data_IF_886989567907
#
_entry.id   IF_886989567907
#
_cell.length_a   1.000
_cell.length_b   1.000
_cell.length_c   1.000
_cell.angle_alpha   90.00
_cell.angle_beta   90.00
_cell.angle_gamma   90.00
#
_symmetry.space_group_name_H-M   'P 1'
#
loop_
_entity.id
_entity.type
_entity.pdbx_description
1 polymer ?
#
# COMPACT_ATOMS: atom_id res chain seq x y z
N UNK A 1 -1.86 4.23 -0.93
CA UNK A 1 -1.16 2.70 -1.58
C UNK A 1 -1.94 1.89 -1.82
N UNK A 2 -2.67 0.83 -2.27
CA UNK A 2 -3.55 0.13 -2.61
C UNK A 2 -2.95 -1.50 -2.69
N UNK A 3 -2.66 -1.96 -0.88
CA UNK A 3 -2.51 -3.60 -1.04
C UNK A 3 -3.22 -4.50 -1.34
N UNK A 4 -3.05 -5.46 -1.80
CA UNK A 4 -4.23 -6.55 -1.70
C UNK A 4 -3.96 -7.71 -0.45
N UNK A 5 -5.62 -7.84 -0.28
CA UNK A 5 -5.21 -8.44 1.11
C UNK A 5 -6.29 -9.57 0.90
N UNK A 6 -5.79 -10.43 1.54
CA UNK A 6 -6.71 -12.09 1.32
C UNK A 6 -7.75 -11.78 2.86
N UNK A 7 -8.61 -12.77 3.31
CA UNK A 7 -9.81 -12.67 4.17
C UNK A 7 -10.16 -14.54 4.31
N UNK A 8 -9.53 -14.80 5.31
CA UNK A 8 -9.89 -15.95 5.48
C UNK A 8 -11.31 -15.76 6.44
N UNK A 9 -12.40 -16.10 5.77
CA UNK A 9 -13.99 -15.98 6.34
C UNK A 9 -13.97 -17.48 7.78
N UNK A 10 -14.19 -16.48 8.97
CA UNK A 10 -14.22 -16.75 10.41
C UNK A 10 -16.25 -17.43 10.37
N UNK A 11 -16.38 -18.05 11.28
CA UNK A 11 -17.71 -18.93 11.58
C UNK A 11 -17.80 -18.80 12.86
N UNK A 12 -18.69 -19.62 13.63
CA UNK A 12 -18.99 -19.17 15.00
C UNK A 12 -17.96 -19.41 16.21
N UNK A 13 -16.83 -20.12 15.93
CA UNK A 13 -15.88 -20.79 16.55
C UNK A 13 -14.70 -19.97 16.34
N UNK A 14 -14.34 -19.39 15.20
CA UNK A 14 -13.39 -18.99 14.25
C UNK A 14 -12.92 -17.37 13.87
N UNK A 15 -12.42 -16.92 14.54
CA UNK A 15 -12.31 -15.42 13.83
C UNK A 15 -11.61 -15.41 12.70
N UNK A 16 -12.49 -14.14 11.95
CA UNK A 16 -11.61 -13.46 10.73
C UNK A 16 -10.53 -13.11 10.47
N UNK A 17 -9.52 -13.86 9.50
CA UNK A 17 -8.26 -13.74 9.52
C UNK A 17 -7.88 -13.06 8.46
N UNK A 18 -7.10 -11.96 8.43
CA UNK A 18 -6.71 -10.99 7.32
C UNK A 18 -5.19 -10.89 7.20
N UNK A 19 -4.38 -11.48 6.17
CA UNK A 19 -3.29 -11.26 5.86
C UNK A 19 -3.15 -9.95 4.45
N UNK A 20 -2.22 -9.43 4.55
CA UNK A 20 -1.38 -8.64 3.24
C UNK A 20 -0.30 -9.24 2.67
N UNK A 21 -0.62 -9.91 1.58
CA UNK A 21 0.15 -10.86 1.19
C UNK A 21 1.83 -10.19 0.29
N UNK A 22 1.58 -8.95 0.08
CA UNK A 22 2.90 -7.99 0.11
C UNK A 22 3.51 -7.38 1.45
N UNK A 23 2.92 -7.46 2.70
CA UNK A 23 3.76 -6.80 3.78
C UNK A 23 4.00 -8.26 4.69
N UNK A 24 5.46 -8.52 4.79
CA UNK A 24 6.10 -9.99 5.40
C UNK A 24 5.39 -9.62 6.80
N UNK A 25 4.91 -10.55 7.62
CA UNK A 25 3.93 -10.34 8.79
C UNK A 25 3.38 -10.19 8.62
N UNK A 26 2.38 -9.12 7.86
CA UNK A 26 1.20 -8.77 8.26
C UNK A 26 0.05 -9.35 8.68
N UNK A 27 0.16 -10.04 9.16
CA UNK A 27 -1.28 -11.15 9.83
C UNK A 27 -2.33 -11.07 10.61
N UNK A 28 -2.95 -10.77 10.75
CA UNK A 28 -4.19 -10.51 12.08
C UNK A 28 -5.73 -11.31 12.07
N UNK A 29 -6.08 -11.12 13.03
CA UNK A 29 -7.73 -11.69 13.02
C UNK A 29 -8.85 -10.65 14.12
N UNK A 30 -9.69 -10.99 13.66
CA UNK A 30 -10.80 -10.10 14.58
C UNK A 30 -12.25 -11.27 14.82
N UNK A 31 -13.19 -10.50 15.27
CA UNK A 31 -14.03 -10.99 15.87
C UNK A 31 -15.40 -10.93 14.74
N UNK A 32 -15.05 -9.54 14.02
CA UNK A 32 -15.65 -9.13 13.06
C UNK A 32 -14.77 -8.76 11.81
N UNK A 33 -15.38 -8.38 10.59
CA UNK A 33 -14.37 -7.79 9.37
C UNK A 33 -14.03 -6.89 9.84
N UNK A 34 -14.95 -6.03 10.35
CA UNK A 34 -14.56 -4.29 10.41
C UNK A 34 -13.61 -4.22 11.59
N UNK A 35 -13.44 -5.41 12.55
CA UNK A 35 -12.36 -5.55 13.83
C UNK A 35 -10.92 -5.59 12.74
N UNK A 36 -11.43 -7.05 12.14
CA UNK A 36 -9.76 -7.87 11.49
C UNK A 36 -8.86 -6.19 10.57
N UNK A 37 -10.45 -5.83 9.66
CA UNK A 37 -9.85 -4.71 8.76
C UNK A 37 -8.90 -3.69 9.33
N UNK A 38 -9.70 -3.19 10.75
CA UNK A 38 -9.27 -2.05 11.64
C UNK A 38 -7.69 -2.94 11.83
N UNK A 39 -7.45 -3.85 12.43
CA UNK A 39 -6.41 -4.46 13.09
C UNK A 39 -5.32 -4.80 11.65
N UNK A 40 -5.59 -5.01 10.76
CA UNK A 40 -5.00 -4.98 9.39
C UNK A 40 -4.19 -3.60 8.80
N UNK A 41 -4.85 -2.74 9.00
CA UNK A 41 -3.84 -1.42 9.13
C UNK A 41 -3.23 -1.10 10.07
N UNK A 42 -3.64 -1.57 11.31
CA UNK A 42 -2.19 -1.40 12.29
C UNK A 42 -1.12 -2.19 12.55
N UNK A 43 -1.32 -3.27 11.86
CA UNK A 43 -0.27 -4.41 11.43
C UNK A 43 0.28 -3.98 10.62
N UNK A 44 -0.10 -3.22 9.66
CA UNK A 44 0.48 -2.95 8.59
C UNK A 44 1.36 -1.53 8.67
N UNK A 45 1.06 -1.06 9.36
CA UNK A 45 1.88 0.53 9.89
C UNK A 45 2.72 -0.64 11.04
N UNK A 46 2.58 -0.75 11.62
CA UNK A 46 4.18 -2.15 12.86
C UNK A 46 4.65 -2.39 11.85
N UNK A 47 4.62 -2.97 10.65
CA UNK A 47 5.64 -4.17 9.71
C UNK A 47 6.09 -3.02 9.34
N UNK A 48 5.55 -1.83 8.49
CA UNK A 48 6.26 -1.18 7.51
C UNK A 48 7.55 -0.24 8.19
N UNK A 49 6.94 -0.02 9.94
CA UNK A 49 7.78 1.00 10.58
C UNK A 49 9.36 -0.68 11.15
N UNK A 50 9.11 -1.39 11.45
CA UNK A 50 10.01 -2.58 11.75
C UNK A 50 10.72 -2.58 10.04
N UNK A 51 10.46 -2.89 8.82
CA UNK A 51 11.35 -2.92 8.02
C UNK A 51 11.95 -1.55 7.70
N UNK A 52 11.38 -0.43 7.68
CA UNK A 52 11.89 0.96 7.58
C UNK A 52 13.15 1.27 8.70
N UNK A 53 12.70 0.54 10.02
CA UNK A 53 13.72 0.61 11.05
C UNK A 53 15.00 -0.38 10.85
N UNK A 54 14.93 -1.59 9.84
CA UNK A 54 16.27 -2.36 9.47
C UNK A 54 17.10 -1.79 8.64
N UNK A 55 16.79 -0.91 7.91
CA UNK A 55 16.99 -0.27 6.31
C UNK A 55 17.01 -0.88 5.11
N UNK A 56 15.57 -1.75 5.74
CA UNK A 56 14.89 -2.49 4.68
C UNK A 56 14.34 -1.88 3.20
N UNK A 57 14.20 -1.95 1.85
CA UNK A 57 13.24 -1.42 1.34
C UNK A 57 11.72 -1.76 1.44
N UNK A 58 11.01 -0.70 1.71
CA UNK A 58 9.70 -0.78 2.14
C UNK A 58 9.18 -1.75 0.45
N UNK A 59 8.51 -2.84 1.28
CA UNK A 59 7.54 -3.66 -0.10
C UNK A 59 6.42 -2.78 -0.77
N UNK A 60 6.26 -3.15 -1.88
CA UNK A 60 5.78 -2.27 -2.83
C UNK A 60 4.42 -3.49 -3.25
N UNK A 61 3.15 -2.61 -3.16
CA UNK A 61 2.17 -3.84 -3.48
C UNK A 61 1.87 -4.40 -4.98
N UNK A 62 1.63 -5.44 -4.96
CA UNK A 62 1.43 -6.03 -6.14
C UNK A 62 -0.39 -6.13 -6.77
N UNK A 63 -0.66 -6.95 -7.84
CA UNK A 63 -1.54 -6.93 -8.37
C UNK A 63 -2.12 -8.42 -7.20
N UNK A 64 -3.64 -8.58 -7.08
CA UNK A 64 -3.78 -9.80 -6.35
C UNK A 64 -4.13 -10.83 -7.78
N UNK A 65 -3.86 -10.73 -8.76
CA UNK A 65 -3.87 -11.40 -9.56
C UNK A 65 -2.31 -12.82 -9.61
N UNK A 66 -0.98 -11.61 -8.72
CA UNK A 66 -0.21 -12.70 -8.62
C UNK A 66 -0.05 -13.67 -7.97
N UNK A 67 -1.14 -13.36 -6.72
CA UNK A 67 -0.93 -14.22 -5.75
C UNK A 67 -2.32 -15.21 -5.34
N UNK A 68 -3.10 -15.09 -6.36
CA UNK A 68 -4.22 -15.70 -6.54
C UNK A 68 -4.05 -17.41 -7.13
N UNK A 69 -2.72 -17.37 -7.58
CA UNK A 69 -1.93 -19.17 -7.45
C UNK A 69 -1.36 -19.86 -6.57
N UNK A 70 -1.00 -19.01 -5.43
CA UNK A 70 -0.92 -19.66 -4.32
C UNK A 70 -1.89 -20.28 -3.66
N UNK A 71 -1.43 -21.56 -3.16
CA UNK A 71 -2.20 -22.88 -2.55
C UNK A 71 -2.92 -21.86 -1.46
N UNK A 72 -1.58 -21.09 -0.87
CA UNK A 72 -1.62 -20.61 0.92
C UNK A 72 -3.20 -20.01 0.61
N UNK A 73 -3.38 -19.50 -0.12
CA UNK A 73 -4.87 -18.53 -0.42
C UNK A 73 -5.82 -19.24 -0.98
N UNK A 74 -5.92 -20.68 -1.08
CA UNK A 74 -7.07 -20.89 -1.79
C UNK A 74 -8.00 -20.71 -1.05
N UNK A 75 -9.74 -20.70 -1.57
CA UNK A 75 -10.59 -20.25 -1.33
C UNK A 75 -10.72 -19.26 -0.15
N UNK A 76 -9.63 -18.29 0.01
CA UNK A 76 -9.91 -17.05 0.70
C UNK A 76 -10.25 -16.11 -0.14
N UNK A 77 -11.34 -15.41 0.47
CA UNK A 77 -11.92 -14.00 -0.28
C UNK A 77 -10.98 -12.91 -0.54
N UNK A 78 -11.01 -11.92 -1.08
CA UNK A 78 -9.98 -10.50 -1.55
C UNK A 78 -10.54 -9.44 -1.00
N UNK A 79 -9.87 -8.47 -0.98
CA UNK A 79 -10.02 -6.92 -0.68
C UNK A 79 -8.88 -6.16 -0.99
N UNK A 80 -8.80 -4.86 -1.14
CA UNK A 80 -7.51 -3.89 -1.36
C UNK A 80 -7.99 -3.09 -0.04
N UNK A 81 -6.56 -2.55 0.60
CA UNK A 81 -6.22 -2.03 1.77
C UNK A 81 -5.33 -0.83 1.29
N UNK A 82 -6.22 0.55 1.61
CA UNK A 82 -5.50 1.27 1.47
C UNK A 82 -4.79 2.41 2.38
N UNK A 83 -3.21 1.96 2.24
CA UNK A 83 -2.40 2.54 3.21
C UNK A 83 -1.43 3.74 2.59
N UNK A 84 -1.34 4.88 3.65
CA UNK A 84 0.10 5.55 3.53
C UNK A 84 1.37 5.33 3.68
N UNK A 85 2.02 5.05 2.76
CA UNK A 85 3.71 4.52 3.18
C UNK A 85 4.16 5.47 3.30
N UNK A 86 4.09 6.99 2.91
CA UNK A 86 5.26 8.04 2.42
C UNK A 86 6.14 8.15 4.12
N UNK A 87 5.36 7.96 5.25
CA UNK A 87 6.57 8.51 6.32
C UNK A 87 7.48 7.05 6.41
N UNK A 88 7.65 6.01 5.79
CA UNK A 88 8.51 4.90 5.65
C UNK A 88 9.45 4.83 4.54
N UNK A 89 9.13 5.79 3.90
CA UNK A 89 10.21 5.81 2.11
C UNK A 89 10.94 7.09 2.40
N UNK A 90 11.69 6.93 3.77
CA UNK A 90 13.12 7.63 3.89
C UNK A 90 12.67 9.00 3.57
N UNK A 91 13.93 9.92 4.29
CA UNK A 91 14.21 10.82 4.10
C UNK A 91 14.18 11.94 2.57
N UNK A 92 13.10 12.66 2.45
CA UNK A 92 13.32 13.54 1.32
C UNK A 92 14.18 13.93 0.60
N UNK A 93 15.14 13.89 -0.43
CA UNK A 93 15.68 14.17 -1.10
C UNK A 93 15.54 15.31 -2.38
N UNK A 94 15.80 16.51 -2.29
CA UNK A 94 15.70 17.58 -3.07
C UNK A 94 16.60 17.15 -4.70
N UNK A 95 15.87 17.04 -5.39
CA UNK A 95 16.84 17.02 -6.90
C UNK A 95 16.09 18.03 -7.67
N UNK A 96 16.93 18.43 -8.60
CA UNK A 96 16.92 19.15 -10.03
C UNK A 96 16.37 18.60 -11.21
N UNK A 97 15.23 18.89 -11.85
CA UNK A 97 15.10 18.37 -12.79
C UNK A 97 14.98 19.04 -14.18
N UNK A 98 14.71 19.16 -15.32
CA UNK A 98 14.27 19.60 -16.66
C UNK A 98 12.97 18.92 -16.95
N UNK A 99 11.83 19.89 -17.15
CA UNK A 99 10.60 18.96 -17.76
C UNK A 99 10.17 19.80 -18.72
N UNK A 100 9.76 19.20 -19.94
CA UNK A 100 8.70 20.13 -21.15
C UNK A 100 8.01 21.16 -20.44
N UNK A 101 7.80 22.74 -20.86
CA UNK A 101 7.05 23.63 -20.03
C UNK A 101 5.53 22.97 -20.13
N UNK A 102 5.10 22.49 -21.00
CA UNK A 102 3.68 21.97 -21.15
C UNK A 102 3.78 20.99 -20.16
N UNK A 103 4.36 20.05 -19.66
CA UNK A 103 4.31 19.04 -18.88
C UNK A 103 4.02 19.44 -17.40
N UNK A 104 4.97 20.89 -17.64
CA UNK A 104 4.50 21.48 -15.96
C UNK A 104 3.43 22.11 -15.76
N UNK A 105 2.65 22.71 -16.65
CA UNK A 105 1.34 23.19 -16.62
C UNK A 105 0.53 22.14 -16.52
N UNK A 106 0.76 20.87 -17.28
CA UNK A 106 -0.60 19.97 -16.52
C UNK A 106 -0.44 19.66 -15.67
N UNK A 107 0.96 19.92 -14.54
CA UNK A 107 0.64 19.15 -13.28
C UNK A 107 0.21 19.91 -12.70
N UNK A 108 0.42 21.53 -12.72
CA UNK A 108 0.08 22.51 -11.89
C UNK A 108 -1.53 22.86 -11.78
N UNK A 109 -2.08 22.36 -13.18
CA UNK A 109 -3.76 22.13 -13.65
C UNK A 109 -3.94 20.95 -12.51
N UNK A 110 -3.54 19.84 -12.36
CA UNK A 110 -4.21 18.97 -11.55
C UNK A 110 -3.42 18.50 -9.99
N UNK A 111 -3.00 19.73 -9.73
CA UNK A 111 -2.45 19.72 -7.89
C UNK A 111 -3.33 20.48 -7.65
N UNK A 112 -3.89 21.82 -8.53
CA UNK A 112 -4.98 22.60 -8.10
C UNK A 112 -6.09 22.13 -8.09
N UNK A 113 -6.79 21.31 -9.01
CA UNK A 113 -7.99 20.72 -9.30
C UNK A 113 -8.53 19.59 -8.28
N UNK A 114 -7.30 18.57 -7.87
CA UNK A 114 -7.39 17.60 -7.44
C UNK A 114 -6.94 17.83 -5.67
N UNK A 115 -6.81 19.13 -5.69
CA UNK A 115 -5.94 19.30 -3.79
C UNK A 115 -4.99 18.27 -3.49
N UNK A 116 -4.00 18.31 -4.11
CA UNK A 116 -3.36 17.24 -4.23
C UNK A 116 -2.15 18.42 -3.21
N UNK A 117 -0.83 18.08 -2.77
CA UNK A 117 -0.23 18.61 -1.47
C UNK A 117 0.84 19.59 -2.42
N UNK A 118 1.39 18.98 -3.74
CA UNK A 118 2.70 19.54 -4.12
C UNK A 118 2.96 19.09 -5.58
N UNK A 119 3.46 19.73 -6.66
CA UNK A 119 4.31 19.49 -7.57
C UNK A 119 5.17 17.67 -7.24
N UNK A 120 5.74 17.68 -5.77
CA UNK A 120 6.58 16.98 -5.68
C UNK A 120 6.09 15.38 -5.43
N UNK A 121 4.85 16.07 -4.37
CA UNK A 121 4.15 14.75 -4.01
C UNK A 121 3.36 13.99 -5.57
N UNK A 122 3.13 14.73 -6.25
CA UNK A 122 2.34 14.18 -7.87
C UNK A 122 3.50 13.65 -8.43
N UNK A 123 4.76 14.04 -8.43
CA UNK A 123 5.57 13.04 -9.20
C UNK A 123 6.26 11.94 -8.46
N UNK A 124 6.08 12.30 -7.29
CA UNK A 124 6.58 10.97 -6.29
C UNK A 124 5.38 9.88 -6.60
N UNK A 125 4.00 10.02 -6.34
CA UNK A 125 3.18 9.23 -6.83
C UNK A 125 3.11 8.83 -8.02
N UNK A 126 3.35 9.56 -8.98
CA UNK A 126 3.42 8.86 -10.52
C UNK A 126 4.63 8.09 -10.41
N UNK A 127 5.84 8.72 -9.98
CA UNK A 127 7.01 7.45 -10.37
C UNK A 127 6.84 6.24 -9.15
N UNK A 128 6.00 6.19 -8.21
CA UNK A 128 5.78 5.32 -7.75
C UNK A 128 4.64 4.08 -8.37
N UNK A 129 3.49 4.73 -8.69
CA UNK A 129 2.59 4.36 -9.68
C UNK A 129 3.74 3.24 -11.02
N UNK A 130 4.23 4.10 -11.62
CA UNK A 130 5.42 3.36 -13.16
C UNK A 130 6.10 2.75 -12.34
N UNK A 131 7.01 2.59 -11.19
CA UNK A 131 7.65 1.66 -10.62
C UNK A 131 7.05 0.41 -10.23
N UNK A 132 5.78 0.58 -9.67
CA UNK A 132 4.82 -1.09 -9.12
C UNK A 132 4.22 -1.54 -10.12
N UNK A 133 3.83 -1.09 -11.84
CA UNK A 133 3.47 -1.39 -13.02
C UNK A 133 4.35 -2.34 -13.86
N UNK A 134 5.82 -2.59 -13.15
CA UNK A 134 6.46 -3.76 -14.14
C UNK A 134 6.42 -4.44 -13.36
#
# INVERSE_FOLDING_TARGET
MQYPICIEWGDENTAIGIQIPDIPGAVTAGDTFEDAYNAAIEIAHIMLQEIAADGESIPMPTSAAVHRGNPDFADMGWGMLELDIAPYMGKTEKVNVTLPGYVIQRIDRYVREHNVKSRSSFLADAAMEKLVRL
#
